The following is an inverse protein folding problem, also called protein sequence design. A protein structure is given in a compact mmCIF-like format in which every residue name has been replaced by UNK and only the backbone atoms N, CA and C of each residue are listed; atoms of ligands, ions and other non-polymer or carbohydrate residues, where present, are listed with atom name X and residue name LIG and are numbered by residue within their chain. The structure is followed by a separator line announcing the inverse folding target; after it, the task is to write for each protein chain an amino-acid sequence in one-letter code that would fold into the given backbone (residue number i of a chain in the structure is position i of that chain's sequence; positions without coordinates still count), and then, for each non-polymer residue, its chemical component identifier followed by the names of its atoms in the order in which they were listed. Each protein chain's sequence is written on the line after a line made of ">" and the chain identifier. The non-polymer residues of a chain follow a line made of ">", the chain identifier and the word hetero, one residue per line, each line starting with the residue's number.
data_IF_142548775939
#
_entry.id   IF_142548775939
#
_cell.length_a   1.000
_cell.length_b   1.000
_cell.length_c   1.000
_cell.angle_alpha   90.00
_cell.angle_beta   90.00
_cell.angle_gamma   90.00
#
_symmetry.space_group_name_H-M   'P 1'
#
loop_
_entity.id
_entity.type
_entity.pdbx_description
1 polymer ?
#
# COMPACT_ATOMS: atom_id res chain seq x y z
N UNK A 1 18.37 2.53 21.40
CA UNK A 1 19.58 1.76 20.64
C UNK A 1 19.73 0.60 20.48
N UNK A 2 18.40 -0.13 21.47
CA UNK A 2 18.23 -1.44 21.60
C UNK A 2 16.88 -2.06 20.57
N UNK A 3 16.34 -0.71 20.80
CA UNK A 3 15.07 -0.95 19.86
C UNK A 3 15.37 -1.02 17.95
N UNK A 4 16.03 -0.27 17.59
CA UNK A 4 16.78 -0.31 16.10
C UNK A 4 17.16 -1.53 15.70
N UNK A 5 17.74 -2.23 16.66
CA UNK A 5 18.66 -3.35 16.06
C UNK A 5 17.69 -4.86 15.98
N UNK A 6 16.36 -4.70 16.89
CA UNK A 6 15.42 -5.74 16.64
C UNK A 6 14.41 -5.71 15.66
N UNK A 7 14.56 -3.78 15.27
CA UNK A 7 13.47 -3.78 14.39
C UNK A 7 13.67 -4.10 13.17
N UNK A 8 15.43 -3.63 12.95
CA UNK A 8 15.98 -4.09 11.51
C UNK A 8 16.34 -5.33 11.48
N UNK A 9 16.25 -6.41 12.44
CA UNK A 9 16.60 -8.23 12.74
C UNK A 9 15.83 -8.34 12.01
N UNK A 10 13.84 -8.11 12.51
CA UNK A 10 12.75 -8.36 12.25
C UNK A 10 12.77 -8.18 10.31
N UNK A 11 12.51 -6.58 9.83
CA UNK A 11 12.67 -6.40 8.74
C UNK A 11 13.51 -7.49 8.33
N UNK A 12 15.02 -7.57 7.71
CA UNK A 12 15.59 -8.19 7.32
C UNK A 12 14.88 -9.57 7.39
N UNK A 13 14.51 -10.41 8.40
CA UNK A 13 13.88 -11.18 8.47
C UNK A 13 12.49 -11.32 7.50
N UNK A 14 11.64 -10.97 7.72
CA UNK A 14 10.37 -10.65 6.94
C UNK A 14 11.14 -10.06 5.05
N UNK A 15 11.74 -9.08 5.01
CA UNK A 15 11.97 -9.09 3.79
C UNK A 15 12.85 -10.50 3.00
N UNK A 16 13.76 -11.30 3.48
CA UNK A 16 13.85 -12.24 2.62
C UNK A 16 12.70 -13.42 2.56
N UNK A 17 11.81 -13.31 3.72
CA UNK A 17 10.90 -14.08 3.70
C UNK A 17 9.62 -13.53 2.03
N UNK A 18 9.75 -12.34 2.43
CA UNK A 18 8.96 -11.83 1.30
C UNK A 18 9.84 -12.41 -0.67
N UNK A 19 11.06 -11.89 -0.15
CA UNK A 19 11.77 -12.57 -1.57
C UNK A 19 11.90 -14.05 -2.23
N UNK A 20 11.41 -15.32 -0.97
CA UNK A 20 11.37 -16.06 -1.35
C UNK A 20 10.18 -17.14 -1.45
N UNK A 21 9.40 -16.14 -0.97
CA UNK A 21 7.86 -16.67 -1.06
C UNK A 21 7.11 -16.42 -2.32
N UNK A 22 6.77 -17.57 -2.68
CA UNK A 22 6.13 -17.91 -4.12
C UNK A 22 4.43 -17.78 -4.51
N UNK A 23 4.17 -17.39 -3.58
CA UNK A 23 2.13 -17.56 -2.95
C UNK A 23 2.11 -16.01 -2.70
N UNK A 24 2.95 -15.80 -3.35
CA UNK A 24 2.75 -13.94 -3.59
C UNK A 24 3.11 -13.28 -4.85
N UNK A 25 2.39 -13.85 -5.88
CA UNK A 25 2.27 -13.63 -7.38
C UNK A 25 2.28 -11.87 -7.47
N UNK A 26 3.75 -11.10 -8.12
CA UNK A 26 2.91 -10.28 -8.79
C UNK A 26 3.80 -9.10 -8.21
N UNK A 27 4.47 -9.40 -6.75
CA UNK A 27 5.17 -8.59 -5.20
C UNK A 27 6.31 -8.91 -5.76
N UNK A 28 7.10 -7.46 -6.10
CA UNK A 28 8.47 -7.56 -5.74
C UNK A 28 9.10 -6.85 -5.10
N UNK A 29 10.02 -7.09 -3.97
CA UNK A 29 10.25 -5.93 -2.98
C UNK A 29 12.30 -5.84 -3.00
N UNK A 30 12.59 -4.98 -2.63
CA UNK A 30 13.96 -4.30 -2.51
C UNK A 30 14.50 -3.52 -1.44
N UNK A 31 15.64 -3.22 -1.02
CA UNK A 31 16.08 -2.46 -0.31
C UNK A 31 16.52 -1.07 -1.11
N UNK A 32 16.05 0.14 -0.67
CA UNK A 32 16.77 1.34 -0.75
C UNK A 32 17.72 1.76 -0.19
N UNK A 33 18.80 2.40 -0.99
CA UNK A 33 20.49 2.42 -0.58
C UNK A 33 20.96 1.10 0.46
N UNK A 34 20.23 0.22 0.08
CA UNK A 34 21.05 -1.26 1.72
C UNK A 34 20.32 -0.71 2.92
N UNK A 35 19.18 0.34 2.84
CA UNK A 35 19.09 0.53 3.97
C UNK A 35 17.58 -0.33 4.27
N UNK A 36 17.70 -1.06 5.96
CA UNK A 36 17.13 -2.34 6.17
C UNK A 36 15.50 -1.25 6.64
N UNK A 37 14.88 -0.29 6.86
CA UNK A 37 14.16 0.61 6.97
C UNK A 37 13.54 1.05 5.92
N UNK A 38 13.92 1.05 4.66
CA UNK A 38 13.23 1.92 3.37
C UNK A 38 13.28 0.75 2.34
N UNK A 39 12.15 0.78 1.94
CA UNK A 39 11.46 -0.95 0.50
C UNK A 39 11.26 0.34 -0.55
N UNK A 40 11.83 -0.60 -1.40
CA UNK A 40 11.24 -0.45 -2.70
C UNK A 40 10.27 -1.85 -3.09
N UNK A 41 8.58 -1.23 -3.45
CA UNK A 41 8.02 -2.35 -3.90
C UNK A 41 7.39 -1.92 -5.84
N UNK A 42 7.59 -3.16 -6.09
CA UNK A 42 6.89 -3.35 -7.61
C UNK A 42 5.79 -4.45 -7.43
N UNK A 43 4.67 -3.41 -7.76
CA UNK A 43 3.37 -4.13 -7.59
C UNK A 43 2.87 -4.13 -8.81
N UNK A 44 2.91 -5.92 -9.43
CA UNK A 44 2.52 -6.30 -10.79
C UNK A 44 0.89 -6.73 -10.88
N UNK A 45 -0.08 -5.80 -11.23
CA UNK A 45 -1.50 -5.84 -11.05
C UNK A 45 -1.88 -7.23 -11.64
N UNK A 46 -2.32 -8.08 -11.19
CA UNK A 46 -3.26 -9.38 -12.02
C UNK A 46 -4.19 -8.61 -13.18
N UNK A 47 -4.64 -9.09 -13.92
CA UNK A 47 -5.70 -8.34 -15.03
C UNK A 47 -6.85 -8.53 -14.38
N UNK A 48 -7.27 -9.73 -13.31
CA UNK A 48 -7.96 -10.00 -12.75
C UNK A 48 -8.52 -8.69 -11.60
N UNK A 49 -7.81 -8.33 -11.17
CA UNK A 49 -8.01 -6.70 -10.14
C UNK A 49 -8.51 -5.71 -11.03
N UNK A 50 -10.32 -5.66 -11.25
CA UNK A 50 -10.84 -4.77 -12.20
C UNK A 50 -10.33 -3.76 -12.70
N UNK A 51 -9.90 -2.89 -12.44
CA UNK A 51 -9.89 -1.19 -13.16
C UNK A 51 -8.34 -1.44 -13.10
N UNK A 52 -7.31 -1.58 -12.67
CA UNK A 52 -6.14 -1.78 -12.26
C UNK A 52 -5.70 -2.91 -13.09
N UNK A 53 -5.89 -4.17 -13.34
CA UNK A 53 -5.11 -4.77 -14.17
C UNK A 53 -4.35 -4.76 -14.98
N UNK A 54 -3.34 -5.52 -15.39
CA UNK A 54 -1.92 -4.99 -16.27
C UNK A 54 -1.06 -4.01 -15.94
N UNK A 55 -1.31 -3.13 -14.64
CA UNK A 55 -0.85 -2.17 -14.23
C UNK A 55 0.72 -2.33 -13.50
N UNK A 56 1.96 -1.59 -13.57
CA UNK A 56 2.96 -1.98 -12.73
C UNK A 56 3.10 -0.21 -11.84
N UNK A 57 3.18 -0.43 -10.38
CA UNK A 57 3.13 0.49 -9.86
C UNK A 57 4.13 0.48 -9.38
N UNK A 58 5.18 1.37 -8.97
CA UNK A 58 6.09 1.79 -8.12
C UNK A 58 5.76 2.61 -6.53
N UNK A 59 5.93 1.62 -5.42
CA UNK A 59 6.03 2.32 -4.11
C UNK A 59 6.97 2.03 -3.39
N UNK A 60 6.90 2.96 -2.19
CA UNK A 60 7.86 2.78 -1.32
C UNK A 60 7.31 2.33 0.36
N UNK A 61 8.09 1.43 1.22
CA UNK A 61 7.63 1.27 2.29
C UNK A 61 8.62 1.72 3.30
N UNK A 62 8.20 2.80 4.05
CA UNK A 62 9.38 3.27 5.02
C UNK A 62 8.52 2.75 6.05
N UNK A 63 9.76 2.01 7.21
CA UNK A 63 9.32 1.50 8.47
C UNK A 63 10.00 2.94 9.61
N UNK A 64 9.38 3.19 10.76
CA UNK A 64 9.73 4.03 11.76
C UNK A 64 10.44 2.57 12.66
N UNK A 65 11.17 3.29 13.52
CA UNK A 65 12.93 2.59 13.86
C UNK A 65 11.80 1.78 15.23
N UNK A 66 10.37 2.14 15.63
CA UNK A 66 9.58 1.60 16.47
C UNK A 66 8.92 0.01 15.66
N UNK A 67 8.69 0.28 14.70
CA UNK A 67 8.62 -1.35 13.95
C UNK A 67 9.00 -2.27 14.76
N UNK A 68 7.73 -3.46 15.21
CA UNK A 68 6.86 -3.65 14.44
C UNK A 68 5.16 -2.70 15.59
N UNK A 69 5.54 -1.87 16.27
CA UNK A 69 4.91 -1.32 17.30
C UNK A 69 4.21 -0.42 16.63
N UNK A 70 4.87 0.76 15.62
CA UNK A 70 4.20 1.38 14.61
C UNK A 70 4.02 0.77 12.87
N UNK A 71 3.03 1.14 12.22
CA UNK A 71 3.00 0.73 11.24
C UNK A 71 4.43 1.68 10.13
N UNK A 72 4.15 0.69 9.09
CA UNK A 72 5.38 1.92 7.97
C UNK A 72 4.38 2.79 7.40
N UNK A 73 5.11 3.57 6.63
CA UNK A 73 4.04 4.56 5.70
C UNK A 73 4.14 3.44 4.28
N UNK A 74 3.33 3.70 3.40
CA UNK A 74 3.68 3.40 1.79
C UNK A 74 2.97 4.56 1.19
N UNK A 75 4.15 4.85 0.20
CA UNK A 75 3.92 5.72 -0.65
C UNK A 75 3.65 5.16 -2.21
N UNK A 76 3.10 5.27 -3.09
CA UNK A 76 2.72 5.07 -4.74
C UNK A 76 3.95 5.90 -5.50
N UNK A 77 4.77 5.87 -6.11
CA UNK A 77 6.04 6.54 -6.65
C UNK A 77 5.18 6.42 -8.07
N UNK A 78 4.83 5.82 -8.93
CA UNK A 78 4.53 5.72 -9.69
C UNK A 78 2.60 6.61 -9.72
N UNK A 79 2.48 7.02 -10.26
CA UNK A 79 1.02 8.10 -10.13
C UNK A 79 -0.46 6.86 -10.29
N UNK A 80 -0.90 7.47 -8.93
CA UNK A 80 -1.98 6.56 -8.89
C UNK A 80 -3.25 6.96 -8.75
N UNK A 81 -4.61 6.92 -9.71
CA UNK A 81 -5.75 7.52 -9.20
C UNK A 81 -6.66 6.53 -8.75
N UNK A 82 -6.78 6.64 -7.48
CA UNK A 82 -7.49 6.31 -6.35
C UNK A 82 -8.41 6.43 -5.29
N UNK A 83 -9.83 6.29 -4.79
CA UNK A 83 -10.07 6.99 -3.56
C UNK A 83 -9.40 6.79 -2.38
N UNK A 84 -8.48 5.83 -1.79
CA UNK A 84 -8.00 5.65 -0.81
C UNK A 84 -6.08 6.04 -0.87
N UNK A 85 -5.99 6.91 -1.90
CA UNK A 85 -4.46 7.40 -2.28
C UNK A 85 -4.51 8.85 -2.51
N UNK A 86 -3.48 9.21 -1.82
CA UNK A 86 -3.79 10.79 -1.59
C UNK A 86 -2.91 10.84 -3.08
N UNK A 87 -3.12 12.73 -3.63
CA UNK A 87 -2.58 12.91 -4.66
C UNK A 87 -0.97 13.44 -4.85
N UNK A 88 -0.36 13.23 -3.61
CA UNK A 88 1.26 12.90 -3.29
C UNK A 88 1.22 11.32 -3.37
N UNK A 89 0.53 10.03 -3.17
CA UNK A 89 1.15 9.28 -3.33
C UNK A 89 0.55 8.49 -2.06
N UNK A 90 0.44 8.84 -1.08
CA UNK A 90 0.51 8.35 0.19
C UNK A 90 -0.51 7.70 -0.04
N UNK A 91 -0.68 6.49 0.45
CA UNK A 91 -1.79 5.42 0.93
C UNK A 91 -2.22 5.37 1.97
N UNK A 92 -3.88 4.97 2.18
CA UNK A 92 -4.89 5.98 3.50
C UNK A 92 -5.60 4.34 3.73
N UNK A 93 -5.15 3.08 4.49
CA UNK A 93 -6.20 2.28 4.34
C UNK A 93 -5.93 2.47 6.18
N UNK A 94 -6.82 1.54 6.83
CA UNK A 94 -6.99 1.30 7.94
C UNK A 94 -5.70 0.33 8.58
N UNK A 95 -5.36 -0.69 8.12
CA UNK A 95 -3.74 -1.55 8.50
C UNK A 95 -3.04 -0.29 8.74
N UNK A 96 -2.61 0.68 8.00
CA UNK A 96 -1.31 1.89 8.34
C UNK A 96 -1.80 2.75 9.12
N UNK A 97 -2.86 2.76 9.89
CA UNK A 97 -3.77 3.48 10.94
C UNK A 97 -2.63 2.99 12.18
N UNK A 98 -2.35 3.84 13.15
CA UNK A 98 -1.68 4.11 14.06
C UNK A 98 -2.83 3.14 14.74
N UNK A 99 -2.17 2.25 16.35
CA UNK A 99 -3.05 1.70 17.02
C UNK A 99 -3.69 2.27 18.29
N UNK A 100 -4.48 3.61 17.84
CA UNK A 100 -4.64 4.38 19.02
C UNK A 100 -6.94 4.20 18.46
N UNK A 101 -7.51 4.81 19.69
CA UNK A 101 -8.60 4.39 20.10
C UNK A 101 -9.08 5.51 18.80
N UNK A 102 -10.00 5.03 18.17
CA UNK A 102 -10.90 5.81 17.14
C UNK A 102 -11.84 6.60 17.61
N UNK A 103 -11.09 7.95 17.67
CA UNK A 103 -11.71 9.26 18.84
C UNK A 103 -13.25 9.31 18.20
N UNK A 104 -13.41 8.72 16.62
CA UNK A 104 -14.92 8.82 16.34
C UNK A 104 -15.90 7.56 15.94
N UNK A 105 -14.82 6.45 16.39
CA UNK A 105 -15.84 5.16 16.11
C UNK A 105 -15.82 4.67 14.81
N UNK A 106 -15.25 5.33 13.59
CA UNK A 106 -15.47 5.09 12.45
C UNK A 106 -14.87 3.32 12.24
N UNK A 107 -13.33 3.41 12.67
CA UNK A 107 -13.19 1.76 12.14
C UNK A 107 -12.78 0.92 13.90
N UNK A 108 -12.92 -0.23 13.89
CA UNK A 108 -12.56 -1.46 14.62
C UNK A 108 -10.96 -0.96 15.12
N UNK A 109 -10.71 -1.05 16.67
CA UNK A 109 -9.09 -1.35 16.43
C UNK A 109 -8.37 -2.93 15.59
N UNK A 110 -9.29 -3.64 15.66
CA UNK A 110 -8.78 -5.16 14.76
C UNK A 110 -8.66 -5.07 13.69
N UNK A 111 -9.21 -3.66 12.45
CA UNK A 111 -8.50 -3.39 11.31
C UNK A 111 -7.84 -2.52 11.27
N UNK A 112 -7.29 -2.06 12.36
CA UNK A 112 -5.76 -1.52 12.21
C UNK A 112 -4.81 -1.93 12.45
N UNK A 113 -3.36 -1.04 12.59
CA UNK A 113 -1.82 -1.53 12.47
C UNK A 113 -2.12 -2.42 13.98
N UNK A 114 -1.60 -3.64 14.02
CA UNK A 114 -0.73 -4.33 15.18
C UNK A 114 0.44 -5.01 14.58
N UNK A 115 1.17 -5.31 15.78
CA UNK A 115 2.34 -5.81 16.13
C UNK A 115 2.39 -7.29 14.99
N UNK A 116 1.27 -8.10 15.09
CA UNK A 116 1.18 -9.41 13.88
C UNK A 116 1.10 -9.22 12.60
N UNK A 117 0.93 -7.66 11.95
CA UNK A 117 0.49 -7.63 11.04
C UNK A 117 2.29 -7.38 10.14
N UNK A 118 2.41 -7.74 9.09
CA UNK A 118 3.36 -8.17 8.27
C UNK A 118 3.69 -7.22 6.69
N UNK A 119 5.04 -6.62 6.51
CA UNK A 119 4.83 -5.97 4.97
C UNK A 119 4.05 -7.21 3.72
N UNK A 120 4.16 -8.53 4.21
CA UNK A 120 3.04 -8.90 3.16
C UNK A 120 1.91 -8.62 3.55
N UNK A 121 1.41 -8.72 4.83
CA UNK A 121 -0.29 -8.65 5.04
C UNK A 121 -0.63 -7.03 4.42
N UNK A 122 0.20 -6.18 4.56
CA UNK A 122 0.02 -5.07 4.02
C UNK A 122 -0.21 -4.83 2.60
N UNK A 123 1.04 -5.18 2.23
CA UNK A 123 0.78 -5.16 0.28
C UNK A 123 -0.64 -6.40 0.21
N UNK A 124 -0.89 -7.31 0.36
CA UNK A 124 -2.10 -8.24 0.52
C UNK A 124 -3.23 -7.15 0.13
N UNK A 125 -3.30 -6.49 1.57
CA UNK A 125 -4.51 -5.04 1.98
C UNK A 125 -4.73 -4.25 0.71
N UNK A 126 -3.50 -3.70 0.25
CA UNK A 126 -3.48 -2.99 -0.64
C UNK A 126 -3.95 -3.67 -2.45
N UNK A 127 -3.85 -5.02 -2.62
CA UNK A 127 -4.22 -5.49 -3.88
C UNK A 127 -5.87 -5.39 -3.48
N UNK A 128 -5.75 -5.96 -2.68
CA UNK A 128 -7.85 -6.01 -2.11
C UNK A 128 -8.13 -4.56 -2.02
N UNK A 129 -7.67 -3.58 -1.77
CA UNK A 129 -8.07 -1.91 -1.82
C UNK A 129 -8.72 -1.25 -3.42
N UNK A 130 -7.14 -1.90 -3.87
CA UNK A 130 -7.53 -1.74 -5.52
C UNK A 130 -8.22 -2.77 -6.40
N UNK A 131 -9.21 -3.67 -5.70
CA UNK A 131 -9.95 -4.39 -6.75
C UNK A 131 -11.46 -3.81 -6.07
N UNK A 132 -11.44 -3.69 -4.62
CA UNK A 132 -12.70 -3.08 -4.24
C UNK A 132 -12.48 -1.10 -3.74
N UNK A 133 -12.32 -0.26 -4.11
CA UNK A 133 -12.42 0.84 -3.40
C UNK A 133 -13.34 1.16 -2.07
N UNK A 134 -12.51 1.63 -1.20
CA UNK A 134 -13.40 2.09 0.08
C UNK A 134 -13.47 3.66 0.33
N UNK A 135 -15.20 4.24 0.27
CA UNK A 135 -15.29 5.64 0.04
C UNK A 135 -16.10 6.24 0.78
N UNK A 136 -16.09 5.14 2.12
CA UNK A 136 -16.31 5.59 3.57
C UNK A 136 -15.42 6.98 3.69
N UNK A 137 -13.83 6.83 3.84
CA UNK A 137 -13.37 8.04 4.02
C UNK A 137 -12.17 8.25 2.83
N UNK A 138 -12.02 8.68 2.03
CA UNK A 138 -11.49 9.15 0.47
C UNK A 138 -10.49 9.79 1.18
N UNK A 139 -9.00 9.57 1.07
CA UNK A 139 -7.80 10.50 0.64
C UNK A 139 -8.50 11.45 -0.33
N UNK A 140 -8.61 10.34 -1.59
CA UNK A 140 -8.78 11.46 -2.70
C UNK A 140 -10.03 11.91 -3.00
N UNK A 141 -10.95 12.67 -2.82
CA UNK A 141 -12.56 13.61 -2.81
C UNK A 141 -12.63 13.21 -4.51
N UNK A 142 -12.05 13.44 -5.39
CA UNK A 142 -12.44 13.80 -6.59
C UNK A 142 -12.40 12.14 -6.98
N UNK A 143 -11.53 11.40 -6.51
CA UNK A 143 -11.38 10.17 -7.25
C UNK A 143 -12.77 9.10 -6.62
N UNK A 144 -13.36 9.51 -5.33
CA UNK A 144 -14.32 9.00 -4.44
C UNK A 144 -14.99 9.50 -5.36
N UNK A 145 -16.14 11.22 -5.63
CA UNK A 145 -16.93 11.31 -6.35
C UNK A 145 -17.27 11.04 -7.52
N UNK A 146 -16.47 10.69 -8.42
CA UNK A 146 -16.07 10.26 -9.57
C UNK A 146 -16.49 8.83 -10.13
N UNK A 147 -15.89 7.97 -8.60
CA UNK A 147 -16.63 6.51 -8.07
C UNK A 147 -17.58 6.24 -8.10
N UNK A 148 -18.52 7.55 -7.39
CA UNK A 148 -19.88 7.03 -6.77
C UNK A 148 -20.85 7.83 -8.00
N UNK A 149 -20.55 8.91 -8.71
CA UNK A 149 -21.20 9.46 -9.55
C UNK A 149 -20.76 9.49 -11.03
N UNK A 150 -19.87 9.16 -11.90
CA UNK A 150 -19.09 9.06 -12.76
C UNK A 150 -18.30 8.51 -12.93
N UNK A 151 -18.62 6.66 -12.56
CA UNK A 151 -17.79 5.27 -12.92
C UNK A 151 -17.42 5.67 -14.16
N UNK A 152 -17.54 5.51 -15.66
CA UNK A 152 -16.92 5.81 -16.81
C UNK A 152 -15.74 6.64 -17.09
N UNK A 153 -15.96 8.11 -16.29
CA UNK A 153 -14.78 9.15 -16.28
C UNK A 153 -13.74 8.41 -15.03
N UNK A 154 -14.08 8.12 -14.07
CA UNK A 154 -13.09 7.09 -13.13
C UNK A 154 -12.26 5.88 -13.79
N UNK A 155 -12.92 5.10 -14.68
CA UNK A 155 -12.47 3.79 -15.16
C UNK A 155 -11.10 4.81 -16.66
N UNK A 156 -11.57 5.50 -16.69
CA UNK A 156 -11.17 6.25 -18.09
C UNK A 156 -9.08 6.64 -17.42
N UNK A 157 -9.99 7.76 -16.28
CA UNK A 157 -8.67 7.65 -15.47
C UNK A 157 -7.57 6.68 -15.00
N UNK A 158 -8.09 5.82 -14.38
CA UNK A 158 -7.61 4.57 -13.65
C UNK A 158 -6.75 4.01 -14.94
N UNK A 159 -7.43 3.43 -15.89
CA UNK A 159 -6.85 2.90 -17.17
C UNK A 159 -5.96 3.61 -17.78
N UNK A 160 -5.71 4.91 -17.40
CA UNK A 160 -5.11 6.03 -18.28
C UNK A 160 -3.58 5.69 -17.41
N UNK A 161 -3.50 5.82 -15.78
CA UNK A 161 -2.46 5.26 -14.78
C UNK A 161 -2.08 3.97 -15.38
N UNK A 162 -2.86 2.72 -15.59
CA UNK A 162 -2.49 1.87 -15.86
C UNK A 162 -1.62 1.75 -17.12
N UNK A 163 -1.45 2.68 -18.11
CA UNK A 163 -1.00 2.31 -19.14
C UNK A 163 0.04 3.20 -19.17
N UNK A 164 -0.16 4.42 -18.33
CA UNK A 164 1.48 5.11 -17.77
C UNK A 164 2.75 4.56 -17.07
N UNK A 165 2.20 3.80 -16.08
CA UNK A 165 2.73 2.79 -15.64
C UNK A 165 3.51 1.90 -16.28
N UNK A 166 3.28 1.41 -17.44
CA UNK A 166 4.00 0.40 -18.41
C UNK A 166 5.16 0.99 -19.17
N UNK A 167 5.19 2.85 -19.24
CA UNK A 167 6.08 3.71 -19.90
C UNK A 167 6.76 4.05 -18.78
N UNK A 168 6.89 4.18 -17.75
CA UNK A 168 8.04 4.88 -16.36
C UNK A 168 9.46 4.16 -16.89
N UNK A 169 10.20 4.98 -17.08
CA UNK A 169 11.88 4.45 -16.93
C UNK A 169 12.07 4.94 -15.76
#
# INVERSE_FOLDING_TARGET
>A
MASSSAAAGLLARQLKQMQNDKDIPGISCGLVDNNVFEWEVMLMINDETKYYGGGFFRARLAFPTEYPLLPPKMRFETPLFHPNIYPNGDVCISILHPPEEDKYGYESAAERWSPVQTPETILLSVISMLSSPNDESPANVEAASLWRENLPEFKKRVRKCVRDSLEFE
#
